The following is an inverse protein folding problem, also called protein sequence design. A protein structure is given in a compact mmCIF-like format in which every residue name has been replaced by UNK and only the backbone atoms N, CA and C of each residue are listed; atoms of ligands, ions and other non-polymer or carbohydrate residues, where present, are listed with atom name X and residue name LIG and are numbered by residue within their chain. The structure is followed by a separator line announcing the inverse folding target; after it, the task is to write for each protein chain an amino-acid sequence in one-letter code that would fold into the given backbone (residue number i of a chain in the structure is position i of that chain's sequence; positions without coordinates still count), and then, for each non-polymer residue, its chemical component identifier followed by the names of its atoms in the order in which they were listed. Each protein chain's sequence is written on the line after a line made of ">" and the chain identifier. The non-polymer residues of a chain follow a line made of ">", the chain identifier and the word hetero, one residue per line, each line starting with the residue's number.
data_IF_750480089303
#
_entry.id   IF_750480089303
#
_cell.length_a   1.000
_cell.length_b   1.000
_cell.length_c   1.000
_cell.angle_alpha   90.00
_cell.angle_beta   90.00
_cell.angle_gamma   90.00
#
_symmetry.space_group_name_H-M   'P 1'
#
loop_
_entity.id
_entity.type
_entity.pdbx_description
1 polymer ?
#
# COMPACT_ATOMS: atom_id res chain seq x y z
N UNK A 1 53.09 -8.74 2.59
CA UNK A 1 52.94 -7.85 2.04
C UNK A 1 52.01 -7.43 1.36
N UNK A 2 50.69 -7.27 1.67
CA UNK A 2 49.28 -7.33 1.10
C UNK A 2 49.16 -5.59 0.68
N UNK A 3 49.44 -5.69 -0.32
CA UNK A 3 48.60 -3.61 -0.66
C UNK A 3 47.31 -3.48 -0.58
N UNK A 4 46.76 -3.27 0.54
CA UNK A 4 45.11 -2.44 0.78
C UNK A 4 44.83 -1.53 -0.62
N UNK A 5 44.85 -1.62 -1.46
CA UNK A 5 43.75 -0.85 -2.31
C UNK A 5 42.69 -0.40 -1.44
N UNK A 6 42.65 0.52 -0.86
CA UNK A 6 42.06 1.89 -0.54
C UNK A 6 41.17 2.31 -1.90
N UNK A 7 40.42 1.86 -2.32
CA UNK A 7 39.27 2.51 -2.66
C UNK A 7 38.54 3.34 -1.69
N UNK A 8 38.39 4.30 -2.22
CA UNK A 8 37.64 5.11 -1.79
C UNK A 8 36.72 5.41 -1.72
N UNK A 9 35.68 4.47 -0.39
CA UNK A 9 34.24 3.95 -0.21
C UNK A 9 33.78 5.02 -0.35
N UNK A 10 33.04 5.54 -1.42
CA UNK A 10 32.11 6.17 -2.07
C UNK A 10 30.43 5.96 -1.70
N UNK A 11 29.98 6.12 -0.68
CA UNK A 11 28.80 6.30 -0.01
C UNK A 11 28.01 5.98 -1.05
N UNK A 12 27.32 4.91 -1.72
CA UNK A 12 26.64 4.56 -2.79
C UNK A 12 24.78 5.01 -2.50
N UNK A 13 24.89 6.17 -3.34
CA UNK A 13 23.72 7.43 -3.11
C UNK A 13 22.39 6.42 -3.35
N UNK A 14 21.13 6.53 -2.48
CA UNK A 14 20.16 6.30 -2.77
C UNK A 14 19.15 6.61 -3.69
N UNK A 15 19.13 7.68 -3.33
CA UNK A 15 18.52 8.62 -4.30
C UNK A 15 19.21 8.73 -5.75
N UNK A 16 19.21 7.89 -6.64
CA UNK A 16 19.55 8.02 -8.17
C UNK A 16 18.16 8.42 -8.91
N UNK A 17 18.55 9.49 -10.17
CA UNK A 17 17.39 9.75 -11.01
C UNK A 17 16.39 8.60 -11.23
N UNK A 18 16.76 6.89 -11.63
CA UNK A 18 16.08 6.09 -11.74
C UNK A 18 14.97 6.19 -10.54
N UNK A 19 15.85 6.08 -9.26
CA UNK A 19 15.35 5.62 -7.65
C UNK A 19 14.41 6.79 -7.98
N UNK A 20 14.13 8.02 -8.01
CA UNK A 20 13.69 8.75 -7.68
C UNK A 20 12.31 8.92 -9.00
N UNK A 21 12.43 8.39 -10.43
CA UNK A 21 11.28 8.39 -11.28
C UNK A 21 10.62 7.37 -10.82
N UNK A 22 11.15 6.21 -10.55
CA UNK A 22 9.90 4.85 -9.97
C UNK A 22 9.63 5.51 -8.69
N UNK A 23 9.87 5.72 -7.95
CA UNK A 23 9.40 6.38 -6.35
C UNK A 23 8.22 7.48 -6.38
N UNK A 24 8.28 8.45 -7.56
CA UNK A 24 7.26 9.68 -8.34
C UNK A 24 6.00 8.51 -9.02
N UNK A 25 6.88 7.84 -9.63
CA UNK A 25 5.84 6.87 -10.91
C UNK A 25 4.71 6.02 -9.61
N UNK A 26 5.42 5.74 -8.36
CA UNK A 26 4.88 4.62 -7.54
C UNK A 26 3.59 5.57 -7.33
N UNK A 27 3.91 6.88 -6.53
CA UNK A 27 3.57 8.12 -5.98
C UNK A 27 2.27 8.16 -6.64
N UNK A 28 2.33 8.73 -7.93
CA UNK A 28 1.30 9.17 -8.74
C UNK A 28 0.19 8.14 -9.18
N UNK A 29 0.90 6.70 -8.79
CA UNK A 29 0.07 5.65 -9.54
C UNK A 29 -1.39 5.40 -7.86
N UNK A 30 -0.66 5.52 -6.88
CA UNK A 30 -1.29 5.13 -5.89
C UNK A 30 -2.31 6.58 -5.62
N UNK A 31 -1.95 7.53 -5.92
CA UNK A 31 -2.92 8.89 -6.14
C UNK A 31 -3.72 8.27 -6.71
N UNK A 32 -3.60 8.33 -7.90
CA UNK A 32 -4.37 8.00 -9.00
C UNK A 32 -5.45 6.88 -8.90
N UNK A 33 -5.31 5.33 -8.25
CA UNK A 33 -5.94 5.09 -7.82
C UNK A 33 -7.22 4.96 -6.07
N UNK A 34 -6.33 5.77 -5.17
CA UNK A 34 -7.21 6.28 -3.70
C UNK A 34 -7.63 7.32 -4.27
N UNK A 35 -7.42 8.03 -5.02
CA UNK A 35 -8.73 9.55 -5.26
C UNK A 35 -10.03 8.62 -5.34
N UNK A 36 -10.09 7.21 -6.22
CA UNK A 36 -11.47 7.26 -6.73
C UNK A 36 -11.96 6.73 -5.38
N UNK A 37 -10.97 6.11 -4.79
CA UNK A 37 -11.85 5.11 -3.56
C UNK A 37 -13.04 5.52 -2.64
N UNK A 38 -12.93 6.68 -2.13
CA UNK A 38 -13.83 6.99 -1.03
C UNK A 38 -14.80 7.60 -1.52
N UNK A 39 -15.00 8.18 -3.08
CA UNK A 39 -16.29 8.75 -3.82
C UNK A 39 -17.06 7.55 -4.92
N UNK A 40 -16.06 6.67 -5.42
CA UNK A 40 -17.32 5.71 -5.90
C UNK A 40 -18.46 5.34 -5.13
N UNK A 41 -18.02 4.70 -4.14
CA UNK A 41 -19.37 4.40 -3.68
C UNK A 41 -20.83 5.23 -3.08
N UNK A 42 -19.87 6.50 -2.80
CA UNK A 42 -21.00 7.29 -2.72
C UNK A 42 -22.30 7.88 -4.61
N UNK A 43 -20.82 7.92 -5.50
CA UNK A 43 -21.90 7.64 -6.92
C UNK A 43 -22.08 6.82 -7.01
N UNK A 44 -22.00 5.54 -6.52
CA UNK A 44 -23.09 4.41 -7.06
C UNK A 44 -23.95 4.64 -6.73
N UNK A 45 -24.10 4.67 -5.44
CA UNK A 45 -25.27 4.79 -4.25
C UNK A 45 -26.41 6.15 -4.99
N UNK A 46 -25.48 7.30 -5.46
CA UNK A 46 -26.30 8.16 -5.65
C UNK A 46 -27.29 7.95 -7.03
N UNK A 47 -26.52 6.89 -8.24
CA UNK A 47 -26.71 7.68 -9.77
C UNK A 47 -27.48 6.27 -9.92
N UNK A 48 -27.28 4.93 -8.98
CA UNK A 48 -28.18 3.32 -9.09
C UNK A 48 -29.13 2.83 -8.03
N UNK A 49 -29.23 3.46 -6.95
CA UNK A 49 -29.85 3.94 -5.77
C UNK A 49 -29.44 2.20 -5.40
N UNK A 50 -28.01 1.87 -5.76
CA UNK A 50 -27.63 0.43 -4.72
C UNK A 50 -27.15 1.01 -2.95
N UNK A 51 -27.14 -0.06 -2.60
CA UNK A 51 -26.92 -0.50 -1.00
C UNK A 51 -25.45 0.07 -1.05
N UNK A 52 -24.83 0.50 0.43
CA UNK A 52 -23.47 0.65 0.08
C UNK A 52 -22.49 -0.35 0.18
N UNK A 53 -23.28 -1.43 1.09
CA UNK A 53 -23.36 -2.86 0.82
C UNK A 53 -22.49 -3.28 -0.78
N UNK A 54 -23.14 -3.50 -1.60
CA UNK A 54 -23.25 -3.71 -2.79
C UNK A 54 -22.34 -2.71 -3.14
N UNK A 55 -22.04 -1.64 -3.77
CA UNK A 55 -21.10 -0.83 -3.90
C UNK A 55 -19.62 -1.14 -3.80
N UNK A 56 -19.75 -1.02 -2.02
CA UNK A 56 -18.78 -1.85 -1.14
C UNK A 56 -17.54 -2.89 -1.84
N UNK A 57 -18.81 -3.49 -1.88
CA UNK A 57 -18.34 -5.15 -2.27
C UNK A 57 -17.94 -5.16 -3.94
N UNK A 58 -18.65 -4.57 -4.75
CA UNK A 58 -18.10 -4.59 -6.67
C UNK A 58 -16.51 -3.47 -6.07
N UNK A 59 -16.55 -2.55 -5.41
CA UNK A 59 -14.94 -1.95 -4.94
C UNK A 59 -14.13 -2.85 -4.57
N UNK A 60 -14.46 -3.91 -3.49
CA UNK A 60 -13.61 -4.74 -2.81
C UNK A 60 -13.08 -6.17 -3.55
N UNK A 61 -13.67 -6.74 -4.87
CA UNK A 61 -13.01 -7.28 -5.55
C UNK A 61 -11.99 -6.85 -6.49
N UNK A 62 -11.55 -5.66 -6.38
CA UNK A 62 -10.23 -5.11 -6.75
C UNK A 62 -9.52 -6.03 -5.98
N UNK A 63 -9.12 -5.95 -4.91
CA UNK A 63 -8.40 -6.50 -3.53
C UNK A 63 -8.18 -7.93 -3.90
N UNK A 64 -9.64 -8.71 -4.20
CA UNK A 64 -9.66 -10.24 -4.58
C UNK A 64 -8.31 -10.32 -5.61
N UNK A 65 -8.99 -9.96 -7.14
CA UNK A 65 -8.38 -10.06 -8.61
C UNK A 65 -6.66 -9.07 -8.57
N UNK A 66 -6.17 -8.92 -7.39
CA UNK A 66 -4.83 -8.82 -7.36
C UNK A 66 -4.23 -9.90 -6.83
N UNK A 67 -4.61 -10.98 -5.87
CA UNK A 67 -4.21 -12.65 -5.85
C UNK A 67 -4.05 -13.66 -7.73
N UNK A 68 -4.98 -13.07 -8.41
CA UNK A 68 -5.16 -13.84 -9.60
C UNK A 68 -3.81 -13.42 -10.85
N UNK A 69 -2.72 -12.29 -11.03
CA UNK A 69 -1.85 -12.53 -11.66
C UNK A 69 -0.66 -13.36 -11.07
N UNK A 70 -1.09 -13.81 -9.76
CA UNK A 70 0.43 -13.91 -8.88
C UNK A 70 1.00 -15.29 -9.27
N UNK A 71 0.08 -16.58 -9.26
CA UNK A 71 0.88 -17.09 -10.51
C UNK A 71 1.64 -17.06 -11.32
N UNK A 72 0.88 -16.29 -12.38
CA UNK A 72 1.92 -16.18 -13.31
C UNK A 72 3.05 -14.70 -13.32
N UNK A 73 3.09 -14.39 -12.59
CA UNK A 73 4.14 -13.10 -12.25
C UNK A 73 5.62 -13.48 -12.38
N UNK A 74 6.31 -14.55 -12.11
CA UNK A 74 7.63 -14.81 -12.63
C UNK A 74 7.47 -15.47 -13.92
N UNK A 75 6.64 -15.88 -14.98
CA UNK A 75 6.67 -16.36 -15.84
C UNK A 75 6.55 -14.25 -17.13
N UNK A 76 5.99 -13.59 -16.23
CA UNK A 76 5.84 -12.00 -17.03
C UNK A 76 6.72 -11.73 -16.51
N UNK A 77 8.05 -11.66 -15.73
CA UNK A 77 8.74 -10.92 -15.41
C UNK A 77 10.22 -11.86 -16.24
N UNK A 78 10.62 -12.92 -16.44
CA UNK A 78 11.78 -13.50 -16.58
C UNK A 78 11.71 -13.70 -18.07
N UNK A 79 10.67 -13.95 -18.25
CA UNK A 79 10.14 -14.04 -19.89
C UNK A 79 10.09 -12.64 -20.45
N UNK A 80 9.66 -11.75 -20.24
CA UNK A 80 9.67 -10.35 -20.93
C UNK A 80 10.09 -9.43 -20.60
N UNK A 81 10.61 -8.40 -21.24
CA UNK A 81 10.91 -7.18 -20.79
C UNK A 81 10.41 -6.42 -19.49
N UNK A 82 11.24 -6.27 -18.82
CA UNK A 82 10.10 -6.03 -17.16
C UNK A 82 10.05 -4.57 -17.31
N UNK A 83 10.42 -4.12 -17.96
CA UNK A 83 10.18 -2.34 -18.20
C UNK A 83 8.85 -1.97 -19.31
N UNK A 84 8.73 -3.08 -20.13
CA UNK A 84 7.47 -3.18 -21.18
C UNK A 84 6.12 -3.57 -20.37
N UNK A 85 6.78 -4.74 -19.60
CA UNK A 85 5.55 -5.60 -19.14
C UNK A 85 4.97 -4.22 -17.49
N UNK A 86 5.56 -3.24 -16.97
CA UNK A 86 5.23 -2.83 -16.45
C UNK A 86 4.09 -1.21 -17.59
N UNK A 87 5.05 -0.97 -18.15
CA UNK A 87 4.59 0.04 -19.52
C UNK A 87 3.29 -0.13 -19.82
N UNK A 88 2.72 -1.21 -19.96
CA UNK A 88 1.66 -2.37 -20.95
C UNK A 88 0.63 -1.92 -19.52
N UNK A 89 1.27 -2.62 -18.17
CA UNK A 89 -0.24 -2.50 -17.23
C UNK A 89 -0.56 -1.40 -16.83
N UNK A 90 0.66 -0.68 -16.53
CA UNK A 90 -0.11 0.99 -16.34
C UNK A 90 -1.07 1.43 -17.22
N UNK A 91 -0.32 1.35 -18.63
CA UNK A 91 -1.38 1.92 -19.58
C UNK A 91 -2.76 0.81 -19.62
N UNK A 92 -3.12 -0.15 -19.41
CA UNK A 92 -3.73 -0.36 -19.68
C UNK A 92 -4.75 -0.49 -18.17
N UNK A 93 -3.92 -0.21 -17.34
CA UNK A 93 -4.91 0.01 -16.10
C UNK A 93 -5.59 1.89 -16.24
N UNK A 94 -4.81 2.83 -16.52
CA UNK A 94 -5.22 4.01 -16.78
C UNK A 94 -6.31 4.02 -18.26
N UNK A 95 -5.95 3.10 -19.17
CA UNK A 95 -7.30 2.93 -20.26
C UNK A 95 -8.61 2.27 -19.48
N UNK A 96 -8.65 1.46 -18.50
CA UNK A 96 -9.52 0.94 -18.31
C UNK A 96 -10.67 1.87 -17.28
N UNK A 97 -9.44 3.15 -16.56
CA UNK A 97 -10.80 3.71 -16.18
C UNK A 97 -11.39 4.91 -17.00
N UNK A 98 -11.28 4.51 -19.04
CA UNK A 98 -12.08 4.94 -19.24
C UNK A 98 -13.80 4.05 -19.91
N UNK A 99 -13.61 3.10 -18.96
CA UNK A 99 -14.67 2.49 -18.78
C UNK A 99 -16.05 3.02 -18.07
N UNK A 100 -15.46 3.87 -16.96
CA UNK A 100 -16.57 4.33 -15.49
C UNK A 100 -17.75 5.04 -16.27
N UNK A 101 -17.37 5.99 -17.41
CA UNK A 101 -18.15 6.96 -17.95
C UNK A 101 -19.79 5.75 -18.42
N UNK A 102 -19.23 4.20 -19.39
CA UNK A 102 -20.26 3.90 -19.72
C UNK A 102 -20.57 2.68 -18.97
N UNK A 103 -20.69 2.78 -17.60
CA UNK A 103 -20.74 1.73 -16.66
C UNK A 103 -22.53 2.03 -16.39
N UNK A 104 -23.11 0.88 -16.80
CA UNK A 104 -24.50 0.78 -16.58
C UNK A 104 -25.04 0.18 -14.98
N UNK A 105 -24.21 -0.91 -14.37
CA UNK A 105 -24.71 -1.14 -13.39
C UNK A 105 -23.14 -1.68 -12.38
N UNK A 106 -24.01 -1.95 -11.38
CA UNK A 106 -22.80 -2.52 -9.93
C UNK A 106 -21.53 -3.63 -10.77
N UNK A 107 -22.46 -4.58 -11.37
CA UNK A 107 -21.60 -6.20 -11.79
C UNK A 107 -20.54 -5.72 -12.39
N UNK A 108 -20.79 -4.73 -13.62
CA UNK A 108 -19.86 -3.97 -14.50
C UNK A 108 -18.71 -2.96 -13.69
N UNK A 109 -18.72 -2.64 -12.77
CA UNK A 109 -17.99 -1.87 -11.89
C UNK A 109 -17.28 -2.84 -11.41
N UNK A 110 -17.41 -3.53 -10.55
CA UNK A 110 -16.88 -4.73 -10.40
C UNK A 110 -16.16 -5.56 -11.44
N UNK A 111 -16.43 -5.59 -12.67
CA UNK A 111 -15.21 -6.30 -13.52
C UNK A 111 -14.30 -5.53 -14.02
N UNK A 112 -14.79 -4.35 -14.01
CA UNK A 112 -13.71 -2.78 -14.33
C UNK A 112 -12.69 -2.60 -12.99
N UNK A 113 -13.20 -3.07 -11.62
CA UNK A 113 -12.46 -2.99 -10.54
C UNK A 113 -11.67 -4.53 -10.21
N UNK A 114 -12.42 -5.26 -11.12
CA UNK A 114 -11.20 -6.70 -11.42
C UNK A 114 -10.66 -6.84 -12.42
N UNK A 115 -9.86 -6.20 -13.36
CA UNK A 115 -9.46 -6.13 -14.39
C UNK A 115 -8.14 -4.99 -13.81
N UNK A 116 -8.98 -3.62 -13.30
CA UNK A 116 -8.33 -3.19 -12.62
C UNK A 116 -7.23 -3.64 -11.02
N UNK A 117 -7.18 -4.41 -10.52
CA UNK A 117 -6.74 -5.17 -9.88
C UNK A 117 -5.47 -6.05 -9.96
N UNK A 118 -5.75 -6.67 -10.68
CA UNK A 118 -5.22 -7.39 -11.32
C UNK A 118 -4.01 -6.85 -12.22
N UNK A 119 -4.48 -5.94 -12.62
CA UNK A 119 -3.04 -5.11 -13.47
C UNK A 119 -2.51 -4.33 -12.45
N UNK A 120 -3.29 -3.91 -11.73
CA UNK A 120 -2.74 -2.86 -10.47
C UNK A 120 -1.43 -4.27 -9.88
N UNK A 121 -1.61 -5.55 -9.56
CA UNK A 121 -0.92 -6.27 -9.25
C UNK A 121 0.28 -6.70 -9.56
N UNK A 122 -0.19 -6.68 -11.37
CA UNK A 122 1.21 -6.52 -12.31
C UNK A 122 2.26 -5.41 -12.24
N UNK A 123 2.08 -4.38 -11.86
CA UNK A 123 2.55 -2.61 -12.05
C UNK A 123 3.27 -3.30 -10.39
N UNK A 124 2.59 -3.17 -9.29
CA UNK A 124 3.18 -3.50 -7.95
C UNK A 124 4.67 -4.43 -8.28
N UNK A 125 4.39 -5.56 -8.67
CA UNK A 125 5.30 -6.41 -8.63
C UNK A 125 6.09 -6.12 -9.23
N UNK A 126 6.19 -5.68 -11.06
CA UNK A 126 7.13 -5.33 -11.45
C UNK A 126 8.10 -4.24 -10.90
N UNK A 127 7.55 -2.83 -10.52
CA UNK A 127 8.01 -1.85 -10.20
C UNK A 127 8.85 -2.51 -8.48
N UNK A 128 8.11 -2.85 -7.55
CA UNK A 128 8.37 -2.97 -6.29
C UNK A 128 9.60 -4.55 -6.48
N UNK A 129 8.55 -4.88 -6.87
CA UNK A 129 10.05 -6.42 -6.27
C UNK A 129 10.79 -6.27 -7.43
N UNK A 130 11.21 -5.40 -8.60
CA UNK A 130 11.62 -5.99 -9.93
C UNK A 130 12.66 -4.77 -9.93
N UNK A 131 11.91 -3.29 -10.79
CA UNK A 131 13.05 -2.61 -11.25
C UNK A 131 13.61 -1.78 -10.07
N UNK A 132 12.96 -1.53 -8.67
CA UNK A 132 13.71 -1.02 -7.84
C UNK A 132 14.87 -1.52 -7.46
N UNK A 133 14.53 -3.05 -7.34
CA UNK A 133 15.80 -3.35 -7.33
C UNK A 133 17.19 -3.43 -8.26
N UNK A 134 16.63 -3.97 -9.63
CA UNK A 134 17.02 -3.53 -10.75
C UNK A 134 18.29 -2.07 -11.00
N UNK A 135 17.65 -1.16 -10.26
CA UNK A 135 18.22 0.22 -10.31
C UNK A 135 18.95 0.47 -9.31
N UNK A 136 19.11 0.05 -8.45
CA UNK A 136 19.68 -0.02 -6.87
C UNK A 136 20.70 -1.00 -6.72
N UNK A 137 21.78 -0.24 -6.19
CA UNK A 137 23.25 -1.68 -5.68
C UNK A 137 22.54 -1.98 -4.44
N UNK A 138 23.33 -3.35 -4.18
CA UNK A 138 23.11 -4.10 -3.48
C UNK A 138 23.10 -4.02 -1.89
N UNK A 139 23.79 -2.95 -1.62
CA UNK A 139 23.43 -2.67 -0.22
C UNK A 139 22.51 -1.48 0.30
N UNK A 140 22.08 -1.10 -1.07
CA UNK A 140 20.56 -0.33 -0.80
C UNK A 140 19.85 -0.81 -0.84
N UNK A 141 19.36 -1.68 -1.22
CA UNK A 141 18.10 -2.75 -1.50
C UNK A 141 17.25 -2.16 -0.48
N UNK A 142 17.45 -2.52 0.11
CA UNK A 142 16.38 -2.47 2.09
C UNK A 142 15.84 -1.34 2.03
N UNK A 143 16.77 -0.14 1.79
CA UNK A 143 16.32 1.24 2.29
C UNK A 143 15.42 1.92 0.71
N UNK A 144 16.00 1.51 -0.44
CA UNK A 144 15.41 1.68 -1.51
C UNK A 144 13.83 1.07 -1.73
N UNK A 145 13.40 -0.16 -0.96
CA UNK A 145 12.36 -0.67 -0.99
C UNK A 145 11.20 -0.02 0.11
N UNK A 146 12.09 0.61 1.07
CA UNK A 146 11.52 1.21 2.17
C UNK A 146 10.70 2.54 1.76
N UNK A 147 12.06 3.59 0.87
CA UNK A 147 11.96 4.42 0.22
C UNK A 147 10.19 4.29 -0.96
N UNK A 148 10.28 2.97 -1.70
CA UNK A 148 9.67 3.14 -2.67
C UNK A 148 8.12 2.73 -1.88
N UNK A 149 8.25 2.09 -0.83
CA UNK A 149 6.97 1.43 -0.21
C UNK A 149 6.11 2.89 0.68
N UNK A 150 7.07 3.93 0.91
CA UNK A 150 5.75 4.95 1.18
C UNK A 150 6.19 5.85 0.32
N UNK A 151 6.68 6.16 -0.73
CA UNK A 151 5.98 6.99 -1.81
C UNK A 151 4.94 6.66 -2.52
N UNK A 152 4.60 5.35 -2.40
CA UNK A 152 3.48 4.94 -2.77
C UNK A 152 1.82 5.20 -1.25
N UNK A 153 2.61 5.04 -0.50
CA UNK A 153 1.61 5.51 1.34
C UNK A 153 1.95 7.08 0.78
N UNK A 154 2.51 7.68 0.71
CA UNK A 154 2.27 8.94 0.30
C UNK A 154 1.15 9.80 -0.29
N UNK A 155 1.44 8.88 -1.99
CA UNK A 155 0.60 8.80 -2.68
C UNK A 155 -0.99 8.57 -2.73
N UNK A 156 -1.20 7.56 -1.73
CA UNK A 156 -2.52 6.98 -1.11
C UNK A 156 -3.03 8.00 -0.44
N UNK A 157 -2.56 8.54 0.67
CA UNK A 157 -3.11 9.44 1.17
C UNK A 157 -3.40 10.77 0.09
N UNK A 158 -3.21 11.24 -0.35
CA UNK A 158 -2.59 12.51 -0.83
C UNK A 158 -3.92 12.15 -2.13
N UNK A 159 -3.93 11.03 -2.75
CA UNK A 159 -4.84 10.56 -3.53
C UNK A 159 -6.48 10.81 -3.45
N UNK A 160 -6.67 10.36 -1.73
CA UNK A 160 -7.84 10.28 -0.75
C UNK A 160 -8.29 11.54 -0.78
N UNK A 161 -7.48 12.58 0.12
CA UNK A 161 -7.64 14.16 0.57
C UNK A 161 -8.34 14.55 -1.17
N UNK A 162 -7.35 14.44 -1.82
CA UNK A 162 -7.95 15.25 -3.41
C UNK A 162 -9.39 14.69 -3.97
N UNK A 163 -9.40 13.12 -3.64
CA UNK A 163 -10.55 13.07 -4.40
C UNK A 163 -11.88 12.92 -3.34
N UNK A 164 -11.76 13.19 -2.08
CA UNK A 164 -12.66 13.71 -1.00
C UNK A 164 -12.79 15.39 -1.35
N UNK A 165 -11.84 16.15 -1.66
CA UNK A 165 -11.61 17.48 -2.08
C UNK A 165 -12.61 17.84 -3.19
N UNK A 166 -12.07 17.07 -4.02
CA UNK A 166 -13.00 17.75 -5.52
C UNK A 166 -14.31 17.26 -5.76
N UNK A 167 -14.55 15.90 -5.11
CA UNK A 167 -16.45 15.88 -5.79
C UNK A 167 -17.35 16.61 -5.10
N UNK A 168 -17.22 17.34 -4.33
CA UNK A 168 -18.15 18.25 -4.30
C UNK A 168 -18.46 19.19 -5.25
N UNK A 169 -17.54 19.94 -5.72
CA UNK A 169 -17.21 21.02 -6.48
C UNK A 169 -17.35 20.51 -8.10
N UNK A 170 -17.05 19.35 -8.49
CA UNK A 170 -17.13 18.54 -9.55
C UNK A 170 -17.41 17.62 -9.61
N UNK A 171 -18.23 17.69 -11.12
CA UNK A 171 -19.02 15.84 -11.47
C UNK A 171 -17.94 14.65 -11.35
N UNK A 172 -18.13 13.48 -11.02
CA UNK A 172 -17.65 12.64 -10.78
C UNK A 172 -16.74 12.05 -12.05
N UNK A 173 -16.89 12.37 -12.99
CA UNK A 173 -16.31 12.41 -14.65
C UNK A 173 -15.29 12.81 -14.36
N UNK A 174 -14.61 14.49 -13.63
CA UNK A 174 -13.48 15.35 -13.66
C UNK A 174 -12.63 14.41 -12.66
N UNK A 175 -13.26 13.49 -11.35
CA UNK A 175 -12.35 12.60 -10.76
C UNK A 175 -12.11 11.44 -11.57
N UNK A 176 -12.74 10.68 -12.92
CA UNK A 176 -12.18 10.06 -13.17
C UNK A 176 -10.77 10.45 -14.27
N UNK A 177 -11.10 12.13 -14.68
CA UNK A 177 -10.34 12.69 -15.99
C UNK A 177 -8.81 12.32 -15.12
N UNK A 178 -9.03 13.21 -13.66
CA UNK A 178 -8.12 13.67 -12.72
C UNK A 178 -7.12 12.49 -12.41
N UNK A 179 -7.69 11.07 -12.21
CA UNK A 179 -7.43 10.00 -11.53
C UNK A 179 -6.51 9.97 -13.18
N UNK A 180 -6.91 9.54 -14.21
CA UNK A 180 -5.99 9.42 -15.38
C UNK A 180 -5.26 9.84 -16.01
N UNK A 181 -5.43 11.22 -15.29
CA UNK A 181 -4.16 11.70 -15.56
C UNK A 181 -2.53 11.71 -14.70
N UNK A 182 -3.08 11.13 -13.24
CA UNK A 182 -1.92 11.19 -12.87
C UNK A 182 -1.61 9.67 -12.76
N UNK A 183 -2.18 9.07 -13.45
CA UNK A 183 -1.99 7.59 -13.93
C UNK A 183 -0.99 7.74 -15.29
N UNK A 184 -1.41 8.34 -16.08
CA UNK A 184 -0.60 9.31 -17.11
C UNK A 184 0.39 9.40 -16.96
N UNK A 185 0.29 10.23 -16.33
CA UNK A 185 2.08 11.06 -15.59
C UNK A 185 2.93 10.20 -15.14
N UNK A 186 2.23 9.14 -14.27
CA UNK A 186 3.21 7.96 -13.77
C UNK A 186 3.89 6.84 -15.03
N UNK A 187 2.66 6.96 -16.01
CA UNK A 187 3.23 6.01 -17.14
C UNK A 187 4.76 6.92 -18.13
N UNK A 188 4.68 7.75 -18.41
CA UNK A 188 5.11 8.87 -19.12
C UNK A 188 6.39 8.50 -18.07
N UNK A 189 6.68 8.22 -16.89
CA UNK A 189 8.05 8.58 -15.78
C UNK A 189 9.00 7.26 -16.62
N UNK A 190 8.01 5.99 -16.77
CA UNK A 190 8.54 4.87 -16.67
C UNK A 190 9.66 4.36 -18.16
N UNK A 191 9.02 5.01 -19.48
CA UNK A 191 10.46 5.08 -20.26
C UNK A 191 12.01 5.53 -20.19
N UNK A 192 11.74 6.61 -19.08
CA UNK A 192 13.05 7.31 -18.68
C UNK A 192 13.41 7.03 -17.65
N UNK A 193 13.53 5.70 -17.56
CA UNK A 193 13.99 5.02 -16.43
C UNK A 193 15.20 4.36 -17.14
N UNK A 194 16.16 3.89 -16.57
CA UNK A 194 17.45 3.26 -17.22
C UNK A 194 17.45 2.08 -16.39
N UNK A 195 16.96 1.13 -17.14
CA UNK A 195 17.40 -0.29 -15.99
C UNK A 195 18.20 -1.36 -16.90
N UNK A 196 19.20 -1.97 -16.49
CA UNK A 196 20.26 -2.96 -16.84
C UNK A 196 19.39 -3.86 -17.58
N UNK A 197 20.17 -4.43 -18.61
CA UNK A 197 20.21 -5.42 -19.67
C UNK A 197 19.87 -6.94 -19.10
N UNK A 198 19.00 -7.55 -18.83
CA UNK A 198 18.59 -8.80 -18.45
C UNK A 198 18.47 -9.96 -19.46
N UNK A 199 19.16 -10.64 -19.49
CA UNK A 199 18.60 -11.67 -20.57
C UNK A 199 16.80 -12.71 -20.16
N UNK A 200 16.44 -12.73 -21.45
CA UNK A 200 15.30 -13.69 -20.87
C UNK A 200 15.49 -14.79 -20.56
N UNK A 201 14.37 -15.64 -19.77
CA UNK A 201 14.70 -16.75 -18.98
C UNK A 201 13.94 -17.48 -19.18
N UNK A 202 13.51 -18.87 -19.83
CA UNK A 202 12.47 -19.86 -20.12
C UNK A 202 11.98 -20.37 -18.81
N UNK A 203 11.25 -19.56 -18.06
CA UNK A 203 10.31 -20.26 -16.64
C UNK A 203 9.42 -20.84 -17.06
N UNK A 204 8.42 -21.54 -16.15
CA UNK A 204 7.49 -22.52 -16.16
C UNK A 204 6.17 -21.24 -16.38
N UNK A 205 5.12 -21.12 -17.14
CA UNK A 205 4.40 -20.34 -16.34
C UNK A 205 3.05 -20.48 -15.60
N UNK A 206 3.50 -21.41 -14.98
CA UNK A 206 3.17 -21.44 -13.38
C UNK A 206 4.44 -21.56 -12.51
N UNK A 207 4.10 -20.42 -11.56
CA UNK A 207 5.30 -20.56 -10.00
C UNK A 207 4.48 -19.71 -9.39
N UNK A 208 4.82 -20.45 -7.73
CA UNK A 208 4.22 -19.82 -6.46
C UNK A 208 5.35 -18.62 -6.29
N UNK A 209 6.55 -18.54 -7.24
CA UNK A 209 7.87 -17.76 -7.29
C UNK A 209 7.44 -16.09 -7.19
N UNK A 210 7.65 -15.35 -6.23
CA UNK A 210 7.30 -14.05 -6.88
C UNK A 210 5.88 -13.68 -6.26
N UNK A 211 5.52 -14.29 -5.66
CA UNK A 211 3.51 -14.55 -5.71
C UNK A 211 3.51 -14.42 -3.88
N UNK A 212 3.47 -15.16 -3.46
CA UNK A 212 3.38 -15.14 -1.82
C UNK A 212 4.20 -15.61 -0.84
N UNK A 213 5.15 -15.17 0.06
CA UNK A 213 5.96 -16.23 0.53
C UNK A 213 5.54 -16.49 2.04
N UNK A 214 5.40 -17.57 2.09
CA UNK A 214 4.73 -18.28 3.92
C UNK A 214 5.44 -18.11 4.48
N UNK A 215 6.64 -17.45 4.61
CA UNK A 215 7.70 -17.05 5.95
C UNK A 215 7.59 -15.87 6.32
N UNK A 216 6.19 -15.10 5.39
CA UNK A 216 6.52 -13.40 5.65
C UNK A 216 4.38 -13.78 5.99
N UNK A 217 3.89 -14.28 6.34
CA UNK A 217 2.51 -14.16 6.64
C UNK A 217 2.30 -13.75 7.61
N UNK A 218 2.83 -14.50 9.10
CA UNK A 218 2.68 -14.06 10.55
C UNK A 218 2.89 -12.58 10.40
N UNK A 219 3.88 -11.70 10.20
CA UNK A 219 4.16 -10.11 10.68
C UNK A 219 3.40 -9.66 9.18
N UNK A 220 2.96 -10.43 8.11
CA UNK A 220 2.08 -10.00 7.36
C UNK A 220 0.52 -9.83 7.60
N UNK A 221 0.03 -10.84 8.22
CA UNK A 221 -1.52 -11.13 8.76
C UNK A 221 -1.39 -9.57 9.96
N UNK A 222 0.12 -9.36 10.78
CA UNK A 222 -0.30 -8.25 11.98
C UNK A 222 -0.40 -7.01 10.98
N UNK A 223 0.54 -6.61 9.59
CA UNK A 223 0.31 -5.62 8.91
C UNK A 223 -1.30 -5.51 8.34
N UNK A 224 -2.00 -6.51 7.69
CA UNK A 224 -2.90 -6.51 7.02
C UNK A 224 -4.51 -6.06 8.55
N UNK A 225 -4.27 -6.45 9.41
CA UNK A 225 -5.03 -5.63 10.61
C UNK A 225 -4.87 -4.01 10.85
N UNK A 226 -4.00 -3.71 10.45
CA UNK A 226 -3.34 -1.97 10.59
C UNK A 226 -4.39 -1.41 9.27
N UNK A 227 -3.76 -2.51 8.36
CA UNK A 227 -4.89 -1.86 6.62
C UNK A 227 -6.00 -2.24 6.92
N UNK A 228 -6.70 -2.95 7.92
CA UNK A 228 -8.27 -2.95 7.97
C UNK A 228 -8.64 -2.12 8.45
N UNK A 229 -8.16 -1.25 9.36
CA UNK A 229 -7.90 -0.35 10.44
C UNK A 229 -8.63 1.13 9.12
N UNK A 230 -7.06 1.15 8.64
CA UNK A 230 -6.97 2.65 7.57
C UNK A 230 -8.15 1.61 6.77
N UNK A 231 -8.39 0.93 6.03
CA UNK A 231 -9.88 0.65 5.27
C UNK A 231 -11.22 1.02 5.51
N UNK A 232 -10.90 1.04 7.04
CA UNK A 232 -12.60 0.94 8.00
C UNK A 232 -12.36 3.01 7.84
N UNK A 233 -11.56 3.16 7.90
CA UNK A 233 -11.35 4.71 8.05
C UNK A 233 -11.60 5.48 6.53
N UNK A 234 -10.94 4.86 6.17
CA UNK A 234 -11.34 5.63 4.46
C UNK A 234 -12.84 5.04 4.09
N UNK A 235 -13.18 4.24 4.39
CA UNK A 235 -15.09 4.51 4.11
C UNK A 235 -15.93 5.34 4.99
N UNK A 236 -15.41 5.52 6.25
CA UNK A 236 -15.95 6.31 7.45
C UNK A 236 -15.59 7.59 6.79
N UNK A 237 -14.37 8.12 7.33
CA UNK A 237 -14.53 9.54 7.45
C UNK A 237 -14.28 10.64 5.68
N UNK A 238 -15.58 11.36 5.57
CA UNK A 238 -15.09 11.94 4.53
C UNK A 238 -14.98 13.11 4.16
N UNK A 239 -14.06 13.92 5.25
CA UNK A 239 -12.95 14.52 5.41
C UNK A 239 -11.42 15.23 4.75
N UNK A 240 -11.19 15.64 3.93
CA UNK A 240 -10.04 15.58 3.53
C UNK A 240 -9.09 16.15 4.24
N UNK A 241 -9.11 16.94 5.10
CA UNK A 241 -8.15 17.40 6.15
C UNK A 241 -7.66 16.63 7.31
N UNK A 242 -8.63 15.77 7.31
CA UNK A 242 -8.56 14.30 8.16
C UNK A 242 -7.07 13.58 7.24
N UNK A 243 -7.70 13.41 6.43
CA UNK A 243 -6.60 12.86 5.61
C UNK A 243 -5.24 13.45 5.73
N UNK A 244 -5.27 14.90 5.52
CA UNK A 244 -3.83 15.51 5.25
C UNK A 244 -3.31 15.52 6.69
N UNK A 245 -3.92 15.39 7.67
CA UNK A 245 -3.85 15.20 9.33
C UNK A 245 -2.94 13.87 9.24
N UNK A 246 -3.14 12.48 8.78
CA UNK A 246 -2.75 11.21 8.39
C UNK A 246 -1.17 11.64 7.80
N UNK A 247 -1.30 12.13 6.49
CA UNK A 247 0.18 12.58 5.93
C UNK A 247 0.89 13.25 6.89
N UNK A 248 0.47 14.10 7.60
CA UNK A 248 1.24 14.77 9.04
C UNK A 248 1.91 13.73 9.66
N UNK A 249 1.39 13.13 9.99
CA UNK A 249 1.06 11.76 10.87
C UNK A 249 2.33 10.75 10.56
N UNK A 250 1.93 10.57 9.24
CA UNK A 250 3.31 9.54 8.33
C UNK A 250 4.82 10.28 8.32
N UNK A 251 4.96 11.98 7.82
CA UNK A 251 6.20 12.20 8.30
C UNK A 251 6.46 12.20 9.12
N UNK A 252 5.94 12.90 10.72
CA UNK A 252 5.95 12.29 12.00
C UNK A 252 6.68 11.45 12.14
N UNK A 253 6.18 10.06 11.79
CA UNK A 253 6.43 8.76 12.26
C UNK A 253 7.80 8.43 11.52
N UNK A 254 8.09 9.18 10.59
CA UNK A 254 9.68 9.06 10.14
C UNK A 254 10.68 9.57 10.54
N UNK A 255 10.29 10.93 11.33
CA UNK A 255 11.30 12.11 11.79
C UNK A 255 11.73 10.99 13.24
N UNK A 256 10.49 10.66 13.58
CA UNK A 256 10.19 9.75 15.50
C UNK A 256 11.13 8.40 14.65
N UNK A 257 11.41 7.46 13.99
CA UNK A 257 11.73 6.35 13.69
C UNK A 257 13.00 6.83 13.57
N UNK A 258 13.40 7.55 12.66
CA UNK A 258 15.18 8.02 12.43
C UNK A 258 15.60 8.91 13.87
N UNK A 259 15.08 9.29 14.66
CA UNK A 259 15.84 10.57 15.62
C UNK A 259 15.11 10.21 16.95
N UNK A 260 14.41 9.55 17.27
CA UNK A 260 13.74 9.33 18.67
C UNK A 260 14.02 7.80 19.00
N UNK A 261 13.49 7.12 18.26
CA UNK A 261 13.26 5.47 18.47
C UNK A 261 14.27 4.67 17.03
N UNK A 262 15.79 5.46 17.04
CA UNK A 262 16.91 5.14 16.20
C UNK A 262 17.31 4.09 16.94
N UNK A 263 17.47 3.92 18.53
CA UNK A 263 17.86 2.84 19.45
C UNK A 263 16.99 1.91 20.08
N UNK A 264 15.52 1.99 20.10
CA UNK A 264 14.43 1.65 20.22
C UNK A 264 14.35 0.00 19.78
N UNK A 265 14.01 -0.77 20.82
CA UNK A 265 13.51 -2.05 20.35
C UNK A 265 12.58 -2.01 18.79
N UNK A 266 12.21 -2.95 18.08
CA UNK A 266 11.43 -3.12 17.43
C UNK A 266 10.25 -3.74 17.88
N UNK A 267 10.22 -3.64 18.91
CA UNK A 267 9.00 -4.20 19.99
C UNK A 267 8.12 -3.07 20.58
N UNK A 268 9.33 -2.52 21.13
CA UNK A 268 8.83 -0.73 21.75
C UNK A 268 8.27 -0.26 20.56
N UNK A 269 8.80 0.15 18.91
CA UNK A 269 8.35 0.41 18.21
C UNK A 269 6.40 0.66 17.56
N UNK A 270 6.57 -0.76 17.80
CA UNK A 270 5.04 -1.93 17.85
C UNK A 270 4.04 -1.40 18.52
N UNK A 271 4.06 -1.39 20.06
CA UNK A 271 3.85 -1.05 21.16
C UNK A 271 3.26 0.58 21.31
N UNK A 272 4.19 1.59 20.99
CA UNK A 272 4.47 2.79 20.91
C UNK A 272 3.49 3.10 19.19
N UNK A 273 3.58 2.54 18.18
CA UNK A 273 2.37 2.61 17.21
C UNK A 273 0.79 2.44 17.36
N UNK A 274 0.71 1.36 18.22
CA UNK A 274 -0.74 0.71 18.65
C UNK A 274 -1.09 1.54 19.53
N UNK A 275 -0.55 2.47 20.43
CA UNK A 275 -0.77 3.14 21.50
C UNK A 275 -1.33 4.61 21.01
N UNK A 276 -0.18 4.96 19.93
CA UNK A 276 -0.93 6.57 19.12
C UNK A 276 -1.96 5.53 18.35
N UNK A 277 -2.64 4.80 17.77
CA UNK A 277 -3.36 4.39 17.26
C UNK A 277 -4.56 4.19 18.32
N UNK A 278 -4.63 3.92 19.07
CA UNK A 278 -5.80 3.27 19.61
C UNK A 278 -5.88 4.94 21.01
N UNK A 279 -4.81 5.76 20.58
CA UNK A 279 -5.48 7.25 20.97
C UNK A 279 -5.98 7.90 20.52
N UNK A 280 -5.56 8.11 18.77
CA UNK A 280 -6.50 8.59 18.15
C UNK A 280 -8.10 8.14 17.69
N UNK A 281 -7.95 6.59 17.62
CA UNK A 281 -9.33 6.06 17.30
C UNK A 281 -10.40 6.69 18.90
N UNK A 282 -9.89 6.74 20.10
CA UNK A 282 -10.78 6.98 21.45
C UNK A 282 -11.16 8.89 21.14
N UNK A 283 -9.99 9.18 20.72
CA UNK A 283 -10.42 10.82 20.28
C UNK A 283 -11.40 10.74 19.58
N UNK A 284 -11.85 9.68 18.46
CA UNK A 284 -12.75 9.76 17.40
C UNK A 284 -14.08 9.65 18.23
N UNK A 285 -13.75 8.04 19.18
CA UNK A 285 -15.21 7.36 20.02
C UNK A 285 -15.68 8.67 20.66
N UNK A 286 -14.94 9.57 21.25
CA UNK A 286 -15.60 10.13 22.15
C UNK A 286 -15.67 11.58 21.95
N UNK A 287 -15.25 12.41 20.87
CA UNK A 287 -15.21 13.54 20.85
C UNK A 287 -16.05 13.95 19.34
N UNK A 288 -16.79 14.53 19.19
CA UNK A 288 -17.41 15.37 17.57
C UNK A 288 -16.77 16.41 17.06
N UNK A 289 -15.55 16.87 18.05
CA UNK A 289 -14.64 18.26 17.60
C UNK A 289 -14.49 18.09 16.57
N UNK A 290 -13.95 18.58 15.91
CA UNK A 290 -13.61 18.78 13.92
C UNK A 290 -11.73 18.73 14.72
N UNK A 291 -11.64 19.52 15.69
CA UNK A 291 -9.93 19.57 16.41
C UNK A 291 -9.35 18.60 16.86
N UNK A 292 -10.32 17.68 17.44
CA UNK A 292 -10.37 16.50 17.60
C UNK A 292 -9.76 15.46 16.71
N UNK A 293 -11.00 15.35 15.71
CA UNK A 293 -10.63 14.76 14.60
C UNK A 293 -9.24 14.37 14.07
N UNK A 294 -8.64 16.22 14.05
CA UNK A 294 -7.16 16.42 13.38
C UNK A 294 -5.95 15.77 13.76
N UNK A 295 -6.10 16.02 15.51
CA UNK A 295 -5.41 15.42 16.38
C UNK A 295 -5.42 13.88 16.21
N UNK A 296 -6.84 13.75 16.12
CA UNK A 296 -6.89 12.18 15.82
C UNK A 296 -6.18 11.24 14.76
N UNK A 297 -6.24 12.29 13.51
CA UNK A 297 -5.66 11.89 12.19
C UNK A 297 -3.97 11.58 12.40
N UNK A 298 -3.58 12.63 13.06
CA UNK A 298 -2.18 12.48 13.20
C UNK A 298 -1.79 11.73 14.30
N UNK A 299 -2.50 11.27 15.08
CA UNK A 299 -2.21 10.13 15.70
C UNK A 299 -2.17 8.46 15.11
N UNK A 300 -3.43 8.77 14.73
CA UNK A 300 -3.51 7.56 13.60
C UNK A 300 -2.44 7.40 12.61
N UNK A 301 -2.16 8.57 11.48
CA UNK A 301 -1.25 8.53 10.86
C UNK A 301 0.28 8.42 11.28
N UNK A 302 0.55 8.65 12.32
CA UNK A 302 2.33 7.98 13.10
C UNK A 302 2.33 6.97 13.78
N UNK A 303 1.15 6.43 14.36
CA UNK A 303 0.50 5.19 14.47
C UNK A 303 0.95 3.83 13.60
N UNK A 304 0.08 4.24 12.50
CA UNK A 304 0.00 3.56 11.07
C UNK A 304 1.51 3.58 10.84
N UNK A 305 2.23 4.27 10.50
CA UNK A 305 3.50 4.73 9.91
C UNK A 305 4.70 4.11 10.69
N UNK A 306 4.46 4.29 12.07
CA UNK A 306 5.64 3.15 12.98
C UNK A 306 5.54 2.14 13.06
N UNK A 307 4.31 1.51 12.97
CA UNK A 307 3.64 -0.28 13.23
C UNK A 307 3.87 -1.01 11.48
N UNK A 308 3.52 0.08 10.64
CA UNK A 308 3.65 -0.70 9.55
C UNK A 308 5.15 -0.86 8.77
N UNK A 309 5.84 0.71 9.08
CA UNK A 309 7.54 0.45 8.66
C UNK A 309 8.05 -0.66 9.53
N UNK A 310 7.63 -1.29 10.67
CA UNK A 310 8.55 -2.36 11.36
C UNK A 310 8.30 -3.63 10.60
N UNK A 311 6.81 -3.74 10.22
CA UNK A 311 6.67 -4.88 9.91
C UNK A 311 7.16 -5.39 8.46
N UNK A 312 6.96 -4.84 7.71
CA UNK A 312 7.65 -4.28 6.37
C UNK A 312 9.22 -5.08 6.31
N UNK A 313 10.11 -3.99 6.93
CA UNK A 313 11.24 -4.61 7.99
C UNK A 313 11.14 -5.39 8.15
N UNK A 314 10.32 -6.35 8.79
CA UNK A 314 10.28 -7.61 9.32
C UNK A 314 10.32 -8.46 8.21
N UNK A 315 9.15 -8.52 7.21
CA UNK A 315 8.75 -8.88 5.71
C UNK A 315 10.23 -9.03 4.41
N UNK A 316 10.74 -7.74 4.85
CA UNK A 316 12.06 -7.69 3.92
C UNK A 316 13.66 -8.60 4.74
N UNK A 317 13.35 -8.79 5.58
CA UNK A 317 14.50 -9.58 6.34
C UNK A 317 14.62 -10.89 6.26
N UNK A 318 13.60 -11.05 6.58
CA UNK A 318 13.06 -12.85 6.80
C UNK A 318 13.27 -14.00 5.58
N UNK A 319 13.42 -12.94 4.49
CA UNK A 319 13.22 -14.06 3.05
C UNK A 319 14.90 -13.94 3.01
N UNK A 320 15.17 -14.95 1.85
CA UNK A 320 16.20 -15.44 1.53
C UNK A 320 16.91 -14.24 0.66
N UNK A 321 17.71 -14.39 -0.04
CA UNK A 321 18.68 -12.93 -1.11
C UNK A 321 17.94 -12.84 -1.74
N UNK A 322 17.57 -14.18 -2.70
CA UNK A 322 16.72 -14.11 -4.26
C UNK A 322 15.10 -13.67 -3.69
N UNK A 323 14.68 -13.72 -2.52
CA UNK A 323 12.94 -14.29 -2.23
C UNK A 323 12.66 -12.67 -2.02
N UNK A 324 13.69 -12.02 -1.80
CA UNK A 324 13.35 -10.48 -0.94
C UNK A 324 12.10 -9.36 -2.20
N UNK A 325 12.09 -9.64 -3.59
CA UNK A 325 10.92 -9.27 -3.94
C UNK A 325 9.84 -9.73 -3.40
N UNK A 326 9.90 -11.52 -3.92
CA UNK A 326 8.46 -11.47 -3.13
C UNK A 326 7.85 -11.20 -1.83
N UNK A 327 8.69 -11.17 -0.77
CA UNK A 327 8.17 -10.97 0.68
C UNK A 327 7.86 -9.00 0.19
N UNK A 328 8.42 -8.19 -0.61
CA UNK A 328 8.07 -7.03 -1.16
C UNK A 328 6.50 -7.13 -1.19
N UNK A 329 6.24 -8.21 -2.26
CA UNK A 329 5.33 -8.45 -3.13
C UNK A 329 4.14 -9.30 -2.36
N UNK A 330 4.54 -9.85 -1.20
CA UNK A 330 3.29 -10.33 -0.21
C UNK A 330 3.25 -9.10 0.92
N UNK A 331 3.95 -8.14 0.73
CA UNK A 331 4.08 -7.18 1.74
C UNK A 331 2.79 -6.35 1.35
N UNK A 332 2.43 -6.19 -0.37
CA UNK A 332 1.84 -5.53 -0.90
C UNK A 332 0.16 -5.64 -1.32
N UNK A 333 0.49 -6.87 -1.60
CA UNK A 333 -0.82 -7.59 -1.25
C UNK A 333 -1.75 -7.88 -0.13
N UNK A 334 -0.86 -8.00 0.94
CA UNK A 334 -1.53 -7.88 2.52
C UNK A 334 -1.81 -6.59 2.95
N UNK A 335 -1.37 -5.44 2.15
CA UNK A 335 -1.88 -3.83 2.31
C UNK A 335 -3.02 -4.07 2.01
N UNK A 336 -2.99 -4.12 0.49
CA UNK A 336 -4.54 -3.94 -0.27
C UNK A 336 -5.38 -4.40 -0.09
N UNK A 337 -5.55 -5.94 0.56
CA UNK A 337 -6.70 -6.94 0.60
C UNK A 337 -7.11 -6.55 2.21
N UNK A 338 -6.31 -5.99 3.31
CA UNK A 338 -6.27 -5.34 4.18
C UNK A 338 -7.46 -4.14 4.63
N UNK A 339 -6.95 -3.03 3.35
CA UNK A 339 -7.63 -1.89 3.00
C UNK A 339 -8.97 -2.23 2.52
N UNK A 340 -9.16 -3.57 1.69
CA UNK A 340 -10.69 -2.98 0.80
C UNK A 340 -10.99 -4.59 1.82
N UNK A 341 -10.70 -4.98 2.56
CA UNK A 341 -11.72 -5.70 3.68
C UNK A 341 -12.28 -5.03 4.42
N UNK A 342 -11.00 -3.67 4.86
CA UNK A 342 -11.97 -2.95 5.99
C UNK A 342 -12.96 -2.24 5.58
N UNK A 343 -12.56 -1.85 4.47
CA UNK A 343 -13.46 -1.03 3.23
C UNK A 343 -14.86 -1.50 3.36
N UNK A 344 -14.89 -2.64 2.70
CA UNK A 344 -15.59 -3.56 2.41
C UNK A 344 -16.86 -3.79 3.86
N UNK A 345 -16.10 -3.77 4.65
CA UNK A 345 -16.83 -4.20 6.29
C UNK A 345 -17.51 -3.16 6.69
N UNK A 346 -17.00 -1.80 6.67
CA UNK A 346 -17.47 -0.89 6.75
C UNK A 346 -18.83 -0.62 6.29
N UNK A 347 -18.91 -0.53 4.80
CA UNK A 347 -19.96 -0.21 4.18
C UNK A 347 -21.24 -1.68 4.08
N UNK A 348 -20.56 -2.33 4.57
CA UNK A 348 -21.79 -3.89 4.98
C UNK A 348 -22.38 -3.03 6.57
N UNK A 349 -21.69 -2.51 7.87
CA UNK A 349 -21.67 -2.40 9.31
C UNK A 349 -22.70 -1.09 8.88
N UNK A 350 -22.36 0.18 8.66
CA UNK A 350 -22.69 1.65 8.71
C UNK A 350 -23.99 1.72 8.91
N UNK A 351 -24.88 1.06 7.75
CA UNK A 351 -26.06 1.41 7.95
C UNK A 351 -26.97 0.80 9.09
N UNK A 352 -26.32 0.46 9.98
CA UNK A 352 -27.35 0.37 11.13
C UNK A 352 -26.45 1.32 12.38
N UNK A 353 -25.05 1.12 12.66
CA UNK A 353 -24.16 1.42 13.95
C UNK A 353 -23.38 2.35 13.38
N UNK A 354 -23.13 3.16 13.23
CA UNK A 354 -22.09 4.47 12.93
C UNK A 354 -21.37 4.29 14.04
N UNK A 355 -21.65 5.04 15.47
CA UNK A 355 -20.62 5.30 16.86
C UNK A 355 -20.48 3.91 17.07
N UNK A 356 -20.31 2.83 17.10
CA UNK A 356 -19.62 1.48 17.18
C UNK A 356 -18.15 1.11 16.46
N UNK A 357 -18.14 1.55 14.99
CA UNK A 357 -16.79 1.57 14.64
C UNK A 357 -15.65 1.71 14.66
N UNK A 358 -15.38 3.04 15.41
CA UNK A 358 -14.60 2.96 16.33
C UNK A 358 -13.68 1.95 17.28
N UNK A 359 -14.79 1.63 18.34
CA UNK A 359 -14.49 0.72 18.97
C UNK A 359 -14.32 -0.55 18.47
N UNK A 360 -14.97 -0.84 17.57
CA UNK A 360 -14.18 -2.23 16.84
C UNK A 360 -12.44 -1.83 16.25
N UNK A 361 -12.60 -0.64 15.55
CA UNK A 361 -11.04 -0.56 15.42
C UNK A 361 -10.31 -0.67 16.52
N UNK A 362 -10.40 -0.16 17.64
CA UNK A 362 -9.67 -0.45 19.31
C UNK A 362 -9.88 -1.84 19.55
N UNK A 363 -10.97 -2.95 19.03
CA UNK A 363 -10.10 -4.01 19.35
C UNK A 363 -9.65 -5.09 18.10
N UNK A 364 -9.60 -4.67 17.12
CA UNK A 364 -8.68 -5.13 16.00
C UNK A 364 -7.38 -4.41 16.61
N UNK A 365 -7.00 -3.31 17.07
CA UNK A 365 -5.95 -2.94 17.40
C UNK A 365 -5.33 -3.74 18.85
N UNK A 366 -6.15 -3.64 19.64
CA UNK A 366 -6.14 -5.14 20.81
C UNK A 366 -5.60 -6.73 19.81
N UNK A 367 -6.15 -7.08 19.25
CA UNK A 367 -6.34 -8.43 18.73
C UNK A 367 -4.41 -8.49 18.44
N UNK A 368 -4.43 -7.04 17.42
CA UNK A 368 -2.97 -7.19 16.51
C UNK A 368 -1.79 -7.07 17.40
N UNK A 369 -1.83 -6.33 18.67
CA UNK A 369 -1.32 -6.42 20.06
C UNK A 369 -0.72 -7.84 20.78
N UNK A 370 -2.08 -8.35 21.08
CA UNK A 370 -1.97 -9.64 21.33
C UNK A 370 -1.07 -10.37 20.61
N UNK A 371 -1.72 -10.93 19.01
CA UNK A 371 -1.21 -11.37 18.26
C UNK A 371 0.36 -11.07 17.80
N UNK A 372 0.49 -10.45 18.45
CA UNK A 372 2.13 -9.46 18.20
C UNK A 372 3.22 -10.21 19.27
N UNK A 373 2.51 -9.73 20.10
CA UNK A 373 3.49 -10.43 21.85
C UNK A 373 3.56 -11.60 21.84
N UNK A 374 2.34 -12.93 21.48
CA UNK A 374 2.66 -14.10 21.63
C UNK A 374 2.60 -14.84 20.79
N UNK A 375 2.72 -14.17 19.42
CA UNK A 375 2.80 -15.25 18.06
C UNK A 375 3.91 -14.64 17.42
N UNK A 376 4.02 -13.50 16.95
CA UNK A 376 4.41 -12.99 16.07
C UNK A 376 5.69 -12.65 16.10
N UNK A 377 5.85 -11.88 17.20
CA UNK A 377 7.44 -11.56 17.87
C UNK A 377 8.25 -12.56 18.40
N UNK A 378 8.25 -13.45 18.73
CA UNK A 378 8.58 -14.37 19.30
C UNK A 378 9.00 -15.91 18.28
N UNK A 379 7.98 -15.80 17.05
CA UNK A 379 8.48 -16.73 15.98
C UNK A 379 9.20 -15.78 15.52
N UNK A 380 9.14 -14.35 15.15
CA UNK A 380 9.80 -14.15 13.95
C UNK A 380 11.69 -13.72 14.58
N UNK A 381 12.24 -13.96 15.90
CA UNK A 381 12.91 -14.14 16.56
C UNK A 381 13.42 -15.88 16.62
N UNK A 382 12.79 -16.23 17.14
CA UNK A 382 13.34 -18.11 15.85
C UNK A 382 13.75 -18.28 14.97
N UNK A 383 12.81 -17.45 14.17
CA UNK A 383 12.86 -17.63 12.82
C UNK A 383 14.66 -17.06 12.35
N UNK A 384 14.79 -15.78 12.71
CA UNK A 384 15.94 -14.85 12.62
C UNK A 384 17.23 -15.69 13.13
N UNK A 385 17.40 -16.65 14.10
CA UNK A 385 18.24 -17.47 15.11
C UNK A 385 18.27 -18.38 13.46
N UNK A 386 17.58 -19.32 13.43
CA UNK A 386 17.82 -20.63 12.56
C UNK A 386 18.75 -19.73 10.87
N UNK A 387 18.52 -18.67 11.13
CA UNK A 387 18.98 -18.32 9.94
C UNK A 387 20.51 -17.74 9.85
N UNK A 388 21.00 -17.72 11.15
CA UNK A 388 22.97 -17.28 11.23
C UNK A 388 23.28 -18.87 11.51
#
# INVERSE_FOLDING_TARGET
>A
MYDDFFFPYEKAKLWTGNMFLLSLSNFLLYASLYMMLPVLPLWMVRHWYCSYAEAGAAIAVFGLAMFLPGTFNSYLIDTFKRKSVCFIAIFLFVASSLLYPYVATVGFVALVRAVQGGLFSVITMTTGSTLVIDVTTSRRRTDANIAFAWAGRFGMVVGLALGIYIYPYWNFHHIIYTSMALGALALVLIPAVKVPFRAPLSTSWFSLDRFLLPRTLWPGMNMMMVAIIFGILVAHIYNELFFVCILIGFVLSLLLLRYVLSHASGRSEVELGQAAMIGGLLLLAFSNSLMNSYIAGILLGMGTGTTVSRFFIKMISLPRHCERGTGNNTYQLMWEAGVLIGFLFENMWTEGHPDTIYWICIGICVVLLLMYEFFTHPWYYRKMEEKQ
#
